data_IF_732609537027
#
_entry.id   IF_732609537027
#
_cell.length_a   1.000
_cell.length_b   1.000
_cell.length_c   1.000
_cell.angle_alpha   90.00
_cell.angle_beta   90.00
_cell.angle_gamma   90.00
#
_symmetry.space_group_name_H-M   'P 1'
#
loop_
_entity.id
_entity.type
_entity.pdbx_description
1 polymer ?
#
# COMPACT_ATOMS: atom_id res chain seq x y z
N UNK A 1 -18.36 8.53 -13.66
CA UNK A 1 -20.27 7.90 -13.52
C UNK A 1 -20.77 7.33 -14.93
N UNK A 2 -20.58 8.58 -15.84
CA UNK A 2 -20.97 8.15 -17.32
C UNK A 2 -20.27 6.31 -17.91
N UNK A 3 -19.21 5.90 -16.96
CA UNK A 3 -18.83 4.64 -18.04
C UNK A 3 -19.63 3.58 -16.98
N UNK A 4 -20.11 3.40 -16.32
CA UNK A 4 -20.72 2.91 -15.40
C UNK A 4 -22.67 2.27 -16.01
N UNK A 5 -22.58 1.17 -16.43
CA UNK A 5 -24.37 1.02 -17.19
C UNK A 5 -25.16 1.41 -15.79
N UNK A 6 -26.32 2.39 -16.40
CA UNK A 6 -27.51 2.48 -15.25
C UNK A 6 -28.01 0.98 -15.04
N UNK A 7 -28.60 0.91 -13.79
CA UNK A 7 -28.78 -0.17 -13.24
C UNK A 7 -27.27 -0.89 -12.53
N UNK A 8 -26.42 -0.90 -12.70
CA UNK A 8 -25.48 -1.46 -12.43
C UNK A 8 -24.93 -1.31 -11.14
N UNK A 9 -24.82 -2.57 -10.16
CA UNK A 9 -24.52 -2.90 -8.53
C UNK A 9 -22.88 -2.33 -8.65
N UNK A 10 -22.38 -2.23 -9.11
CA UNK A 10 -20.78 -1.26 -9.24
C UNK A 10 -20.84 -0.27 -8.20
N UNK A 11 -19.80 0.03 -7.87
CA UNK A 11 -19.49 1.21 -6.51
C UNK A 11 -17.97 1.10 -7.21
N UNK A 12 -18.09 2.70 -6.00
CA UNK A 12 -17.04 3.48 -6.50
C UNK A 12 -16.13 4.13 -5.17
N UNK A 13 -15.04 3.88 -4.32
CA UNK A 13 -14.52 4.98 -3.38
C UNK A 13 -13.41 5.67 -3.74
N UNK A 14 -13.20 6.42 -3.11
CA UNK A 14 -11.87 7.91 -3.72
C UNK A 14 -11.19 8.17 -2.24
N UNK A 15 -10.25 8.42 -2.24
CA UNK A 15 -9.68 9.71 -1.17
C UNK A 15 -8.13 9.98 -1.90
N UNK A 16 -8.58 11.69 -1.49
CA UNK A 16 -7.11 12.21 -1.48
C UNK A 16 -6.44 13.07 -0.63
N UNK A 17 -5.29 12.39 -0.64
CA UNK A 17 -4.80 13.03 0.89
C UNK A 17 -3.10 13.33 0.23
N UNK A 18 -3.19 14.34 1.19
CA UNK A 18 -1.89 15.31 1.03
C UNK A 18 -0.76 14.08 1.34
N UNK A 19 0.34 14.63 1.54
CA UNK A 19 1.55 13.96 1.73
C UNK A 19 2.20 14.05 3.68
N UNK A 20 1.12 14.67 4.10
CA UNK A 20 1.05 14.86 5.40
C UNK A 20 -0.08 14.02 6.12
N UNK A 21 -0.82 13.32 5.47
CA UNK A 21 -2.17 12.69 5.81
C UNK A 21 -3.50 13.22 5.86
N UNK A 22 -3.51 14.53 5.76
CA UNK A 22 -4.42 15.24 5.44
C UNK A 22 -4.95 14.92 4.51
N UNK A 23 -6.71 14.34 4.56
CA UNK A 23 -7.62 13.94 3.66
C UNK A 23 -8.33 15.02 3.30
N UNK A 24 -8.31 15.47 1.97
CA UNK A 24 -8.27 16.60 0.82
C UNK A 24 -9.95 15.89 0.54
N UNK A 25 -10.10 15.01 0.63
CA UNK A 25 -11.68 14.44 -0.43
C UNK A 25 -11.73 13.21 -0.11
N UNK A 26 -13.25 12.60 0.05
CA UNK A 26 -13.18 10.99 0.54
C UNK A 26 -14.71 10.88 -0.15
N UNK A 27 -14.89 9.54 -0.87
CA UNK A 27 -16.21 9.54 -1.45
C UNK A 27 -15.74 8.21 -1.08
N UNK A 28 -17.05 7.43 -0.30
CA UNK A 28 -17.35 6.08 -0.01
C UNK A 28 -18.53 5.38 -1.02
N UNK A 29 -19.26 5.74 -1.67
CA UNK A 29 -20.23 4.90 -2.75
C UNK A 29 -20.68 5.81 -3.45
N UNK A 30 -21.60 5.25 -4.30
CA UNK A 30 -22.35 6.43 -5.62
C UNK A 30 -23.05 6.83 -4.49
N UNK A 31 -23.90 5.97 -3.36
CA UNK A 31 -25.17 6.84 -2.55
C UNK A 31 -24.27 7.35 -1.50
N UNK A 32 -24.89 8.62 -1.45
CA UNK A 32 -24.09 9.11 0.33
C UNK A 32 -24.64 10.21 0.86
N UNK A 33 -26.30 10.00 0.54
CA UNK A 33 -27.29 10.60 1.08
C UNK A 33 -27.51 9.87 2.36
N UNK A 34 -27.53 8.85 2.58
CA UNK A 34 -27.70 8.25 3.98
C UNK A 34 -26.56 8.15 5.17
N UNK A 35 -26.96 9.13 6.20
CA UNK A 35 -25.89 9.24 7.66
C UNK A 35 -25.92 7.36 7.91
N UNK A 36 -24.62 7.10 8.30
CA UNK A 36 -24.31 5.94 8.74
C UNK A 36 -24.18 5.10 7.25
N UNK A 37 -24.57 5.04 6.54
CA UNK A 37 -24.28 4.57 4.86
C UNK A 37 -22.93 3.64 4.96
N UNK A 38 -22.42 2.66 4.47
CA UNK A 38 -20.86 1.82 4.59
C UNK A 38 -20.64 2.61 3.55
N UNK A 39 -19.33 3.46 4.33
CA UNK A 39 -18.44 4.10 3.96
C UNK A 39 -17.14 2.93 3.39
N UNK A 40 -16.79 2.71 2.17
CA UNK A 40 -16.02 1.54 1.48
C UNK A 40 -14.32 2.37 1.16
N UNK A 41 -14.26 3.51 1.77
CA UNK A 41 -13.04 4.20 1.78
C UNK A 41 -12.69 3.74 2.99
N UNK A 42 -13.31 3.76 4.34
CA UNK A 42 -12.93 3.70 5.23
C UNK A 42 -12.91 2.25 6.23
N UNK A 43 -14.25 1.84 5.41
CA UNK A 43 -14.67 0.40 5.89
C UNK A 43 -14.86 -1.13 5.36
N UNK A 44 -14.39 -0.87 4.03
CA UNK A 44 -14.69 -1.84 3.41
C UNK A 44 -12.59 -2.61 3.53
N UNK A 45 -12.55 -3.42 3.36
CA UNK A 45 -11.30 -4.39 3.41
C UNK A 45 -11.48 -5.23 1.76
N UNK A 46 -10.29 -5.14 1.55
CA UNK A 46 -10.28 -5.50 -0.15
C UNK A 46 -8.49 -6.00 -0.46
N UNK A 47 -8.01 -6.70 -0.63
CA UNK A 47 -7.34 -7.30 -1.55
C UNK A 47 -6.29 -6.51 -1.99
N UNK A 48 -5.30 -5.93 -1.65
CA UNK A 48 -4.34 -5.42 -1.83
C UNK A 48 -3.31 -5.29 -3.40
N UNK A 49 -3.25 -6.79 -3.78
CA UNK A 49 -3.00 -6.90 -5.36
C UNK A 49 -1.69 -6.20 -5.45
N UNK A 50 -1.34 -5.58 -6.33
CA UNK A 50 0.27 -5.26 -7.34
C UNK A 50 0.48 -3.70 -6.18
N UNK A 51 -0.79 -3.26 -5.86
CA UNK A 51 -0.18 -1.70 -4.66
C UNK A 51 0.20 -2.11 -3.90
N UNK A 52 0.57 -3.31 -2.92
CA UNK A 52 1.42 -3.89 -2.00
C UNK A 52 2.96 -3.53 -2.60
N UNK A 53 3.31 -4.23 -3.88
CA UNK A 53 4.53 -4.01 -3.80
C UNK A 53 5.34 -2.99 -3.78
N UNK A 54 5.26 -1.76 -3.79
CA UNK A 54 6.12 -0.70 -3.59
C UNK A 54 7.11 -0.72 -2.25
N UNK A 55 5.94 -1.61 -1.35
CA UNK A 55 6.42 -1.76 0.02
C UNK A 55 7.81 -2.67 0.12
N UNK A 56 7.32 -3.50 -0.66
CA UNK A 56 8.25 -4.90 -0.93
C UNK A 56 9.72 -4.10 -1.40
N UNK A 57 9.79 -3.25 -2.74
CA UNK A 57 10.67 -2.60 -3.06
C UNK A 57 11.29 -1.56 -2.14
N UNK A 58 10.19 -0.97 -0.91
CA UNK A 58 10.70 0.07 -0.19
C UNK A 58 11.79 -1.13 0.79
N UNK A 59 11.81 -1.94 0.92
CA UNK A 59 12.26 -2.84 1.80
C UNK A 59 13.82 -3.43 1.59
N UNK A 60 13.81 -3.71 0.25
CA UNK A 60 14.90 -4.05 -0.58
C UNK A 60 15.96 -2.43 -0.80
N UNK A 61 15.35 -1.39 -0.94
CA UNK A 61 15.83 0.03 -1.05
C UNK A 61 16.50 0.09 0.06
N UNK A 62 15.73 0.30 1.17
CA UNK A 62 15.82 0.79 2.86
C UNK A 62 17.24 0.25 3.38
N UNK A 63 17.04 -1.39 2.68
CA UNK A 63 18.25 -2.07 2.92
C UNK A 63 19.32 -1.91 2.28
N UNK A 64 19.99 -0.73 1.06
CA UNK A 64 20.59 -0.13 0.65
C UNK A 64 20.87 -1.10 -0.73
N UNK A 65 19.81 -1.91 -1.56
CA UNK A 65 19.66 -2.11 -2.76
C UNK A 65 19.55 -0.95 -3.73
N UNK A 66 19.60 -1.44 -5.02
CA UNK A 66 19.96 -0.06 -5.94
C UNK A 66 18.80 0.05 -6.72
N UNK A 67 17.71 0.83 -7.41
CA UNK A 67 16.66 0.89 -8.39
C UNK A 67 17.54 -0.16 -9.97
N UNK A 68 18.71 0.03 -10.18
CA UNK A 68 19.41 -0.20 -11.39
C UNK A 68 19.78 -1.64 -11.02
N UNK A 69 19.59 -2.52 -9.74
CA UNK A 69 19.65 -3.73 -9.10
C UNK A 69 19.04 -4.42 -10.33
N UNK A 70 20.16 -5.98 -10.22
CA UNK A 70 19.13 -6.57 -11.32
C UNK A 70 18.35 -7.77 -10.38
N UNK A 71 17.46 -8.35 -11.19
CA UNK A 71 16.33 -9.35 -10.27
C UNK A 71 15.83 -10.36 -12.02
N UNK A 72 16.15 -11.64 -11.63
CA UNK A 72 15.38 -12.72 -12.49
C UNK A 72 14.18 -12.41 -12.39
N UNK A 73 13.31 -12.26 -13.93
CA UNK A 73 12.13 -12.74 -14.10
C UNK A 73 12.18 -14.01 -15.50
N UNK A 74 11.90 -14.85 -13.99
CA UNK A 74 12.16 -16.40 -14.92
C UNK A 74 11.02 -17.44 -14.34
N UNK A 75 10.85 -19.05 -14.60
CA UNK A 75 9.96 -19.17 -13.72
C UNK A 75 10.31 -19.43 -12.41
N UNK A 76 9.68 -19.96 -11.52
CA UNK A 76 9.97 -19.46 -9.77
C UNK A 76 8.29 -20.55 -9.50
N UNK A 77 9.40 -21.58 -8.65
CA UNK A 77 8.76 -22.36 -7.88
C UNK A 77 9.25 -22.29 -6.39
N UNK A 78 8.06 -22.00 -5.04
CA UNK A 78 8.48 -21.64 -3.89
C UNK A 78 7.81 -23.09 -2.80
N UNK A 79 8.32 -23.82 -2.34
CA UNK A 79 7.66 -24.88 -1.45
C UNK A 79 7.90 -24.29 -0.07
N UNK A 80 6.54 -24.26 0.41
CA UNK A 80 6.34 -23.95 1.77
C UNK A 80 5.96 -24.90 2.84
N UNK A 81 6.77 -25.45 4.04
CA UNK A 81 6.39 -26.58 4.73
C UNK A 81 4.97 -26.19 4.87
N UNK A 82 4.46 -27.46 4.47
CA UNK A 82 2.80 -27.56 5.01
C UNK A 82 1.33 -26.82 3.71
N UNK A 83 2.36 -26.32 3.07
CA UNK A 83 1.35 -25.34 2.06
C UNK A 83 1.89 -26.12 0.16
N UNK A 84 2.58 -27.11 0.25
CA UNK A 84 2.73 -27.55 -1.02
C UNK A 84 3.49 -26.63 -2.05
N UNK A 85 3.82 -26.66 -3.12
CA UNK A 85 4.85 -26.16 -3.82
C UNK A 85 3.87 -25.08 -4.95
N UNK A 86 4.01 -23.36 -5.05
CA UNK A 86 3.47 -22.64 -5.24
C UNK A 86 4.32 -21.97 -6.78
N UNK A 87 3.78 -21.57 -7.51
CA UNK A 87 4.76 -21.57 -9.26
C UNK A 87 3.78 -20.18 -9.66
N UNK A 88 4.25 -18.71 -8.86
CA UNK A 88 3.26 -17.81 -9.29
C UNK A 88 3.64 -17.37 -11.26
N UNK A 89 2.54 -16.79 -11.73
CA UNK A 89 2.98 -16.21 -12.91
C UNK A 89 3.22 -14.45 -13.17
N UNK A 90 3.61 -13.87 -14.06
CA UNK A 90 3.15 -13.02 -14.40
C UNK A 90 1.87 -12.84 -15.48
N UNK A 91 1.36 -11.89 -15.13
CA UNK A 91 0.15 -11.26 -15.71
C UNK A 91 0.11 -11.56 -17.19
N UNK A 92 0.73 -11.02 -17.78
CA UNK A 92 1.08 -11.25 -19.34
C UNK A 92 1.20 -12.64 -19.71
N UNK A 93 1.43 -13.82 -18.95
CA UNK A 93 2.53 -15.05 -18.81
C UNK A 93 4.16 -15.48 -18.95
N UNK A 94 4.28 -13.83 -19.96
CA UNK A 94 5.66 -14.30 -20.28
C UNK A 94 7.00 -13.92 -19.20
N UNK A 95 8.23 -13.58 -19.61
CA UNK A 95 9.35 -13.60 -18.88
C UNK A 95 10.46 -13.18 -19.74
N UNK A 96 10.97 -11.65 -18.71
CA UNK A 96 11.97 -10.69 -19.26
C UNK A 96 13.28 -11.79 -18.95
N UNK A 97 13.69 -12.77 -18.23
CA UNK A 97 15.06 -12.76 -18.13
C UNK A 97 15.68 -11.51 -16.87
N UNK A 98 16.80 -11.31 -16.95
CA UNK A 98 17.84 -10.85 -16.07
C UNK A 98 16.68 -9.17 -16.57
N UNK A 99 16.18 -8.50 -15.52
CA UNK A 99 16.16 -6.85 -15.68
C UNK A 99 16.16 -6.18 -13.97
N UNK A 100 16.34 -4.85 -14.52
CA UNK A 100 16.45 -3.77 -13.27
C UNK A 100 15.28 -3.98 -12.41
N UNK A 101 15.72 -3.52 -10.80
CA UNK A 101 14.43 -3.48 -10.01
C UNK A 101 13.26 -2.48 -10.04
N UNK A 102 13.93 -1.27 -10.90
CA UNK A 102 12.74 -0.23 -11.68
C UNK A 102 11.65 -0.54 -12.93
N UNK A 103 12.65 -1.31 -13.23
CA UNK A 103 11.92 -2.12 -14.81
C UNK A 103 10.84 -2.95 -14.07
N UNK A 104 11.06 -3.86 -13.31
CA UNK A 104 10.31 -4.92 -12.70
C UNK A 104 9.18 -4.17 -11.82
N UNK A 105 9.38 -3.07 -10.89
CA UNK A 105 8.42 -2.35 -10.52
C UNK A 105 7.03 -0.99 -11.38
N UNK A 106 8.44 -0.92 -12.35
CA UNK A 106 7.14 -0.09 -13.42
C UNK A 106 6.05 -1.11 -14.21
N UNK A 107 6.87 -2.12 -14.44
CA UNK A 107 6.09 -3.00 -15.12
C UNK A 107 5.07 -4.00 -14.67
N UNK A 108 5.26 -3.82 -12.84
CA UNK A 108 4.50 -4.54 -11.89
C UNK A 108 5.07 -5.91 -12.19
N UNK A 109 6.19 -6.80 -12.58
CA UNK A 109 6.05 -8.15 -12.49
C UNK A 109 5.86 -8.65 -11.50
N UNK A 110 5.50 -9.76 -11.24
CA UNK A 110 4.63 -10.77 -10.11
C UNK A 110 6.03 -11.63 -9.64
N UNK A 111 6.83 -12.07 -10.64
CA UNK A 111 8.21 -13.18 -10.40
C UNK A 111 9.25 -12.38 -9.71
N UNK A 112 9.64 -10.63 -10.12
CA UNK A 112 10.44 -10.57 -9.96
C UNK A 112 10.27 -9.38 -8.00
N UNK A 113 8.79 -9.56 -7.97
CA UNK A 113 8.23 -8.90 -6.63
C UNK A 113 8.67 -10.36 -5.55
N UNK A 114 8.31 -10.80 -5.92
CA UNK A 114 8.38 -12.45 -4.93
C UNK A 114 10.03 -12.53 -4.76
N UNK A 115 10.79 -12.90 -5.59
CA UNK A 115 12.25 -12.67 -5.61
C UNK A 115 12.70 -11.78 -4.86
N UNK A 116 12.56 -10.40 -4.44
CA UNK A 116 12.86 -9.41 -4.06
C UNK A 116 12.81 -9.20 -2.84
N UNK A 117 10.95 -10.21 -2.14
CA UNK A 117 10.40 -10.15 -1.44
C UNK A 117 10.88 -11.53 -0.53
N UNK A 118 11.47 -12.84 -1.10
CA UNK A 118 11.94 -13.75 -0.54
C UNK A 118 13.30 -13.11 -0.13
N UNK A 119 14.38 -12.51 -0.95
CA UNK A 119 15.84 -12.17 -0.97
C UNK A 119 15.83 -11.10 0.46
N UNK A 120 14.72 -10.60 0.64
CA UNK A 120 15.49 -9.66 1.65
C UNK A 120 14.45 -9.99 3.09
N UNK A 121 13.76 -10.93 2.92
CA UNK A 121 13.06 -11.47 3.74
C UNK A 121 11.32 -10.75 4.14
N UNK A 122 10.41 -12.27 4.34
CA UNK A 122 9.03 -11.39 4.05
C UNK A 122 8.83 -11.15 5.80
N UNK A 123 9.26 -11.33 6.51
CA UNK A 123 9.16 -10.16 7.94
C UNK A 123 10.03 -8.91 7.87
N UNK A 124 10.92 -9.09 6.97
CA UNK A 124 10.69 -7.53 6.73
C UNK A 124 10.12 -6.56 6.42
N UNK A 125 9.61 -7.01 4.89
CA UNK A 125 8.60 -6.56 4.18
C UNK A 125 7.39 -6.44 5.15
N UNK A 126 6.74 -7.24 5.90
CA UNK A 126 5.58 -7.15 6.70
C UNK A 126 5.98 -6.00 7.87
N UNK A 127 6.91 -5.99 8.07
CA UNK A 127 7.64 -4.84 9.30
C UNK A 127 7.69 -3.71 8.87
N UNK A 128 7.91 -3.54 7.54
CA UNK A 128 8.44 -2.26 6.56
C UNK A 128 6.23 -1.63 6.21
N UNK A 129 5.75 -2.75 5.62
CA UNK A 129 4.62 -2.16 5.54
C UNK A 129 3.52 -1.92 6.46
N UNK A 130 3.52 -2.47 8.01
CA UNK A 130 3.20 -2.39 8.79
C UNK A 130 3.42 -0.76 9.73
N UNK A 131 4.24 -0.69 9.34
CA UNK A 131 5.11 0.39 9.87
C UNK A 131 5.02 1.86 9.41
N UNK A 132 4.70 1.53 8.13
CA UNK A 132 3.53 2.62 6.91
C UNK A 132 2.12 2.59 7.76
N UNK A 133 1.59 1.70 8.53
CA UNK A 133 0.16 1.32 8.62
C UNK A 133 -0.38 0.79 7.98
N UNK A 134 0.14 -0.39 6.91
CA UNK A 134 -0.66 -1.40 6.91
C UNK A 134 -0.65 -2.69 7.96
N UNK A 135 -1.16 -2.40 9.36
CA UNK A 135 -1.40 -3.34 10.45
C UNK A 135 -2.26 -4.31 10.50
N UNK A 136 -3.04 -4.56 9.08
CA UNK A 136 -3.63 -5.72 8.90
C UNK A 136 -3.06 -6.90 9.08
N UNK A 137 -3.68 -8.62 9.00
CA UNK A 137 -3.46 -9.60 9.11
C UNK A 137 -3.20 -9.69 8.09
N UNK A 138 -1.52 -9.32 7.61
CA UNK A 138 -0.25 -9.53 6.66
C UNK A 138 0.15 -10.89 6.28
N UNK A 139 -0.06 -11.52 5.51
CA UNK A 139 0.04 -12.80 4.78
C UNK A 139 1.52 -13.15 5.14
N UNK A 140 2.12 -14.19 5.78
CA UNK A 140 3.13 -15.07 6.06
C UNK A 140 3.88 -15.45 5.17
N UNK A 141 3.16 -15.91 3.79
CA UNK A 141 3.48 -16.79 3.04
C UNK A 141 3.89 -15.85 1.65
N UNK A 142 4.75 -16.55 0.50
CA UNK A 142 5.17 -16.11 -0.70
C UNK A 142 4.44 -15.20 -1.34
N UNK A 143 3.29 -15.64 -1.02
CA UNK A 143 1.79 -14.80 -1.69
C UNK A 143 1.85 -13.10 -0.93
N UNK A 144 2.41 -13.02 0.17
CA UNK A 144 2.94 -11.48 0.55
C UNK A 144 3.13 -10.33 -0.33
N UNK A 145 3.91 -10.66 -1.42
CA UNK A 145 4.34 -9.84 -2.59
C UNK A 145 3.93 -9.40 -3.23
N UNK A 146 2.68 -10.44 -3.40
CA UNK A 146 1.49 -9.85 -4.49
C UNK A 146 0.08 -9.67 -4.02
N UNK A 147 0.52 -8.65 -2.63
CA UNK A 147 -0.47 -8.54 -1.91
C UNK A 147 -1.81 -8.97 -1.59
N UNK A 148 -1.96 -10.33 -1.29
CA UNK A 148 -2.74 -11.32 -0.90
C UNK A 148 -3.49 -11.21 0.64
N UNK A 149 -2.93 -9.94 1.48
CA UNK A 149 -3.50 -9.42 2.41
C UNK A 149 -4.62 -8.21 2.02
N UNK A 150 -5.21 -7.81 2.51
CA UNK A 150 -6.39 -7.25 2.87
C UNK A 150 -6.33 -5.65 3.59
N UNK A 151 -6.62 -4.34 2.92
CA UNK A 151 -6.61 -3.60 3.06
C UNK A 151 -7.97 -2.28 3.02
N UNK A 152 -7.76 -1.34 4.28
CA UNK A 152 -8.54 -0.30 3.45
C UNK A 152 -8.20 0.51 2.16
N UNK A 153 -9.33 1.62 2.04
CA UNK A 153 -8.75 2.20 0.67
C UNK A 153 -7.99 3.79 1.83
N UNK A 154 -8.34 4.06 2.78
CA UNK A 154 -7.71 5.66 3.41
C UNK A 154 -5.96 4.35 3.98
N UNK A 155 -6.30 3.75 4.49
CA UNK A 155 -5.27 3.30 5.24
C UNK A 155 -3.83 2.92 3.92
N UNK A 156 -3.93 2.38 3.34
CA UNK A 156 -3.25 2.58 1.68
C UNK A 156 -2.88 3.46 1.26
N UNK A 157 -3.80 4.30 1.13
CA UNK A 157 -3.46 5.77 0.74
C UNK A 157 -2.94 6.33 2.16
N UNK A 158 -2.83 6.19 2.82
CA UNK A 158 -2.23 6.91 3.97
C UNK A 158 -0.52 6.30 4.19
N UNK A 159 -0.37 4.89 3.41
CA UNK A 159 0.86 4.09 3.33
C UNK A 159 1.89 4.93 2.02
N UNK A 160 0.86 5.36 0.99
CA UNK A 160 1.53 5.25 -0.04
C UNK A 160 1.69 7.12 0.26
N UNK A 161 0.93 7.96 1.15
CA UNK A 161 1.46 9.23 1.54
C UNK A 161 2.98 9.13 2.49
N UNK A 162 2.93 8.21 3.25
CA UNK A 162 3.81 8.18 3.84
C UNK A 162 5.32 7.60 3.09
N UNK A 163 5.29 7.25 2.00
CA UNK A 163 6.23 6.97 0.92
C UNK A 163 6.60 8.38 0.38
N UNK A 164 5.40 9.66 0.32
CA UNK A 164 6.03 10.48 -0.96
C UNK A 164 5.93 11.86 0.07
N UNK A 165 5.94 11.57 1.66
CA UNK A 165 6.44 12.66 2.37
C UNK A 165 8.01 12.62 2.57
N UNK A 166 8.89 11.34 2.03
CA UNK A 166 10.33 10.84 2.02
C UNK A 166 10.53 9.89 3.38
N UNK A 167 9.85 9.12 3.53
CA UNK A 167 9.63 7.87 4.24
C UNK A 167 9.25 7.62 5.51
N UNK A 168 8.05 8.88 6.24
CA UNK A 168 7.74 8.80 7.61
C UNK A 168 6.67 8.09 7.41
N UNK A 169 6.03 6.99 8.61
CA UNK A 169 4.40 6.80 8.13
C UNK A 169 3.82 8.32 8.51
N UNK A 170 2.40 7.94 8.09
CA UNK A 170 0.79 8.88 8.23
C UNK A 170 -0.50 7.96 8.89
N UNK A 171 -0.48 9.14 9.29
CA UNK A 171 -1.95 8.89 10.58
C UNK A 171 -2.95 9.63 9.34
N UNK A 172 -3.55 9.43 8.60
CA UNK A 172 -5.04 9.96 8.22
C UNK A 172 -5.30 10.58 9.09
N UNK A 173 -5.97 11.97 8.49
CA UNK A 173 -7.09 13.10 9.47
C UNK A 173 -7.41 13.84 8.37
N UNK A 174 -9.21 14.42 9.11
CA UNK A 174 -9.63 14.87 8.45
C UNK A 174 -10.40 16.39 9.05
N UNK A 175 -9.25 16.41 10.39
CA UNK A 175 -9.67 17.62 11.43
C UNK A 175 -8.72 17.56 12.09
N UNK A 176 -8.59 19.42 12.17
CA UNK A 176 -6.94 19.45 13.00
C UNK A 176 -7.32 20.05 14.53
N UNK A 177 -8.63 20.45 14.48
CA UNK A 177 -8.45 21.01 16.07
C UNK A 177 -10.74 20.95 15.68
N UNK A 178 -11.15 20.92 17.26
CA UNK A 178 -12.30 21.36 17.32
C UNK A 178 -12.44 22.25 18.78
N UNK A 179 -12.97 23.43 18.41
CA UNK A 179 -13.02 24.62 19.71
C UNK A 179 -14.44 24.50 19.74
N UNK A 180 -15.02 24.70 20.72
CA UNK A 180 -16.57 24.61 21.12
C UNK A 180 -16.25 26.47 21.63
N UNK A 181 -17.78 27.25 21.05
CA UNK A 181 -17.49 28.48 21.27
C UNK A 181 -17.67 28.89 22.53
N UNK A 182 -16.78 30.06 22.80
CA UNK A 182 -16.65 30.58 24.30
C UNK A 182 -15.43 29.56 25.11
N UNK A 183 -14.62 28.42 24.60
CA UNK A 183 -13.66 27.46 25.28
C UNK A 183 -12.39 28.14 24.84
N UNK A 184 -11.60 28.30 25.28
CA UNK A 184 -10.16 28.74 25.20
C UNK A 184 -9.32 27.14 24.79
N UNK A 185 -9.45 25.56 25.40
CA UNK A 185 -8.69 25.07 25.52
C UNK A 185 -9.76 24.52 23.99
N UNK A 186 -9.25 23.50 22.61
CA UNK A 186 -9.91 22.83 21.98
C UNK A 186 -10.18 21.29 22.72
N UNK A 187 -11.34 20.67 22.25
CA UNK A 187 -12.32 19.47 22.76
C UNK A 187 -11.06 18.43 22.09
N UNK A 188 -10.86 18.60 20.94
CA UNK A 188 -10.07 17.88 20.17
C UNK A 188 -8.84 18.89 19.50
N UNK A 189 -7.75 18.07 19.48
CA UNK A 189 -6.58 18.60 18.42
C UNK A 189 -6.11 17.48 17.79
N UNK A 190 -5.53 17.47 16.21
CA UNK A 190 -5.07 16.80 15.50
C UNK A 190 -4.57 14.94 15.68
N UNK A 191 -5.57 14.38 15.63
CA UNK A 191 -5.02 12.61 16.31
C UNK A 191 -4.22 12.33 15.14
N UNK A 192 -3.73 13.26 13.86
CA UNK A 192 -3.13 12.73 13.03
C UNK A 192 -2.11 13.03 12.12
N UNK A 193 -1.34 13.22 11.08
CA UNK A 193 -0.03 13.20 10.35
C UNK A 193 1.02 12.63 10.22
N UNK A 194 2.12 13.14 9.91
CA UNK A 194 3.32 12.46 10.08
C UNK A 194 3.90 12.23 11.31
N UNK A 195 4.31 10.74 11.56
CA UNK A 195 4.63 9.84 12.42
C UNK A 195 6.09 9.47 12.34
N UNK A 196 6.48 8.80 12.38
CA UNK A 196 8.08 8.36 12.66
C UNK A 196 8.80 7.76 11.07
N UNK A 197 9.93 8.05 11.59
CA UNK A 197 10.45 7.33 9.89
C UNK A 197 10.62 5.80 9.71
N UNK A 198 10.07 5.73 8.48
CA UNK A 198 10.06 4.14 8.60
C UNK A 198 11.36 3.11 7.43
N UNK A 199 11.43 4.47 6.22
CA UNK A 199 12.36 4.29 5.60
C UNK A 199 13.29 5.10 5.53
N UNK A 200 14.55 5.32 4.94
CA UNK A 200 15.29 6.31 4.89
C UNK A 200 14.99 7.32 3.58
N UNK A 201 15.04 8.70 3.34
CA UNK A 201 14.98 9.68 2.55
C UNK A 201 15.46 9.10 0.91
N UNK A 202 16.30 8.56 1.48
CA UNK A 202 17.06 8.21 -0.03
C UNK A 202 16.34 7.03 -0.68
N UNK A 203 16.07 6.09 0.37
CA UNK A 203 14.55 4.85 -0.40
C UNK A 203 13.49 5.33 -0.98
N UNK A 204 13.14 6.27 -0.19
CA UNK A 204 12.11 6.83 -0.54
C UNK A 204 11.70 7.69 -1.67
N UNK A 205 12.98 8.53 -1.97
CA UNK A 205 13.32 8.91 -3.61
C UNK A 205 13.43 8.07 -4.68
N UNK A 206 14.50 6.84 -4.34
CA UNK A 206 14.78 6.12 -5.16
C UNK A 206 13.22 5.33 -5.17
N UNK A 207 12.35 5.35 -4.89
CA UNK A 207 11.01 4.50 -5.13
C UNK A 207 9.60 5.47 -5.44
N UNK A 208 9.78 6.45 -5.81
CA UNK A 208 8.91 7.94 -6.40
C UNK A 208 9.88 8.30 -7.59
#
# INVERSE_FOLDING_TARGET
ENKIKEGSNAQAAVVVMSADGAVRAMVGGRKTELAGAFNRATQALRQTGSAFKPFVYAAALDLGWSPMDFVEDTPLTITTPGSGPWTPKNYDGEFKGMITLAQALAESRNIPAVRVSEAVGREVVRKVAADFGLDSDLAAGPALALGASESTLITMTGAYAGILNGGSSVTPYGMRELTLQGEAEPLMGAGGGIGERVISEQAARELT
#
